data_IF_417907347062
#
_entry.id   IF_417907347062
#
_cell.length_a   1.000
_cell.length_b   1.000
_cell.length_c   1.000
_cell.angle_alpha   90.00
_cell.angle_beta   90.00
_cell.angle_gamma   90.00
#
_symmetry.space_group_name_H-M   'P 1'
#
loop_
_entity.id
_entity.type
_entity.pdbx_description
1 polymer ?
#
# COMPACT_ATOMS: atom_id res chain seq x y z
N UNK A 1 7.89 -3.99 -14.49
CA UNK A 1 7.83 -4.96 -13.45
C UNK A 1 9.14 -5.08 -12.37
N UNK A 2 9.51 -4.96 -12.60
CA UNK A 2 11.42 -5.18 -11.44
C UNK A 2 11.06 -4.46 -9.86
N UNK A 3 9.94 -3.45 -9.65
CA UNK A 3 9.70 -3.27 -8.76
C UNK A 3 8.65 -4.02 -7.80
N UNK A 4 7.80 -4.80 -8.11
CA UNK A 4 6.51 -5.37 -7.51
C UNK A 4 6.92 -6.49 -6.74
N UNK A 5 8.09 -7.06 -6.93
CA UNK A 5 9.15 -8.47 -5.77
C UNK A 5 10.02 -7.40 -4.79
N UNK A 6 10.04 -6.25 -4.57
CA UNK A 6 10.95 -5.81 -3.76
C UNK A 6 9.87 -5.19 -2.42
N UNK A 7 8.56 -4.75 -3.08
CA UNK A 7 7.30 -4.41 -2.33
C UNK A 7 7.03 -5.67 -1.75
N UNK A 8 6.37 -6.52 -2.63
CA UNK A 8 5.97 -8.13 -1.85
C UNK A 8 7.15 -8.90 -0.59
N UNK A 9 7.97 -8.56 -0.98
CA UNK A 9 9.53 -8.82 -0.08
C UNK A 9 9.48 -8.21 1.35
N UNK A 10 9.43 -6.93 0.99
CA UNK A 10 9.54 -5.98 2.16
C UNK A 10 8.15 -5.77 2.95
N UNK A 11 7.02 -6.01 2.59
CA UNK A 11 5.73 -6.14 3.00
C UNK A 11 5.27 -7.54 3.94
N UNK A 12 5.70 -8.69 2.74
CA UNK A 12 5.73 -10.09 3.78
C UNK A 12 7.03 -10.18 5.15
N UNK A 13 7.85 -9.75 5.00
CA UNK A 13 8.85 -9.04 5.93
C UNK A 13 8.50 -8.24 7.11
N UNK A 14 7.77 -7.58 6.95
CA UNK A 14 6.65 -6.58 7.62
C UNK A 14 5.61 -7.15 8.14
N UNK A 15 5.31 -8.59 8.15
CA UNK A 15 4.22 -8.57 9.00
C UNK A 15 3.06 -8.35 8.06
N UNK A 16 2.94 -7.44 7.00
CA UNK A 16 1.62 -6.71 6.95
C UNK A 16 0.94 -7.70 6.36
N UNK A 17 -0.44 -7.16 6.74
CA UNK A 17 -1.39 -7.45 5.75
C UNK A 17 -2.19 -7.28 4.74
N UNK A 18 -1.94 -7.69 3.50
CA UNK A 18 -2.47 -7.07 1.85
C UNK A 18 -2.77 -7.40 1.07
N UNK A 19 -3.72 -6.89 -0.02
CA UNK A 19 -3.65 -7.60 -0.77
C UNK A 19 -3.50 -6.26 -2.49
N UNK A 20 -3.12 -7.36 -3.07
CA UNK A 20 -2.96 -6.95 -4.67
C UNK A 20 -4.13 -6.86 -5.35
N UNK A 21 -4.33 -5.27 -5.97
CA UNK A 21 -5.63 -4.90 -6.32
C UNK A 21 -5.49 -4.51 -7.68
N UNK A 22 -6.55 -3.94 -8.72
CA UNK A 22 -6.36 -2.91 -10.08
C UNK A 22 -5.44 -3.54 -11.00
N UNK A 23 -4.97 -3.02 -11.88
CA UNK A 23 -4.36 -3.18 -12.88
C UNK A 23 -3.62 -4.29 -12.90
N UNK A 24 -2.55 -4.70 -12.07
CA UNK A 24 -1.65 -5.90 -11.50
C UNK A 24 -2.47 -7.15 -11.23
N UNK A 25 -3.45 -7.03 -10.67
CA UNK A 25 -4.35 -8.33 -10.31
C UNK A 25 -4.67 -8.31 -11.74
N UNK A 26 -5.44 -8.17 -12.62
CA UNK A 26 -6.27 -8.58 -13.76
C UNK A 26 -4.88 -9.03 -14.85
N UNK A 27 -3.54 -8.44 -14.27
CA UNK A 27 -2.74 -9.41 -14.93
C UNK A 27 -2.43 -10.52 -14.77
N UNK A 28 -2.65 -10.61 -13.35
CA UNK A 28 -1.93 -12.18 -12.71
C UNK A 28 -2.97 -13.15 -13.08
N UNK A 29 -4.30 -11.98 -13.22
CA UNK A 29 -5.21 -13.49 -13.81
C UNK A 29 -5.22 -13.60 -15.24
N UNK A 30 -4.41 -13.24 -15.90
CA UNK A 30 -4.65 -13.80 -17.22
C UNK A 30 -4.80 -12.79 -18.38
N UNK A 31 -5.43 -11.23 -17.82
CA UNK A 31 -6.28 -10.59 -19.06
C UNK A 31 -4.68 -9.28 -18.84
N UNK A 32 -4.37 -9.06 -20.28
CA UNK A 32 -3.27 -8.04 -20.62
C UNK A 32 -3.52 -6.83 -20.42
N UNK A 33 -3.32 -6.19 -19.46
CA UNK A 33 -3.37 -4.60 -19.37
C UNK A 33 -2.07 -3.94 -18.98
N UNK A 34 -1.78 -2.61 -19.77
CA UNK A 34 -0.84 -1.55 -19.30
C UNK A 34 -1.42 -1.06 -17.91
N UNK A 35 -0.63 -1.31 -17.05
CA UNK A 35 -0.58 -0.63 -15.46
C UNK A 35 1.18 -0.18 -15.39
N UNK A 36 1.41 0.77 -14.81
CA UNK A 36 2.13 1.44 -14.45
C UNK A 36 2.33 1.69 -13.33
N UNK A 37 1.61 0.80 -12.22
CA UNK A 37 1.52 1.47 -10.67
C UNK A 37 1.03 -0.22 -9.82
N UNK A 38 1.16 -0.05 -8.58
CA UNK A 38 0.50 -1.23 -7.79
C UNK A 38 -0.37 -0.22 -7.10
N UNK A 39 -1.43 -1.26 -6.83
CA UNK A 39 -3.10 -1.12 -6.19
C UNK A 39 -2.81 -2.10 -4.99
N UNK A 40 -2.40 -1.58 -3.43
CA UNK A 40 -2.84 -2.42 -2.24
C UNK A 40 -3.62 -2.20 -1.37
N UNK A 41 -4.60 -2.87 -0.91
CA UNK A 41 -5.62 -2.79 0.17
C UNK A 41 -4.84 -3.65 1.21
N UNK A 42 -4.36 -2.21 2.71
CA UNK A 42 -4.32 -2.97 3.69
C UNK A 42 -4.84 -2.82 4.47
N UNK A 43 -4.91 -3.82 6.11
CA UNK A 43 -5.73 -3.11 7.09
C UNK A 43 -5.47 -1.94 7.81
N UNK A 44 -6.37 -1.36 7.99
CA UNK A 44 -6.52 -0.20 8.11
C UNK A 44 -6.64 0.30 10.22
N UNK A 45 -6.44 -0.85 10.64
CA UNK A 45 -6.45 -0.88 12.42
C UNK A 45 -5.31 -0.03 12.40
N UNK A 46 -4.77 0.94 13.38
CA UNK A 46 -3.78 1.83 13.33
C UNK A 46 -2.56 1.22 13.47
N UNK A 47 -2.18 0.26 13.88
CA UNK A 47 -0.75 -0.51 14.09
C UNK A 47 -0.29 -1.28 12.87
N UNK A 48 -1.58 -1.76 12.03
CA UNK A 48 -1.45 -2.89 11.03
C UNK A 48 -1.13 -1.83 9.68
N UNK A 49 -1.96 -0.36 9.50
CA UNK A 49 -1.26 0.68 8.84
C UNK A 49 0.39 0.95 8.73
N UNK A 50 0.57 1.60 10.17
CA UNK A 50 1.96 1.68 10.50
C UNK A 50 2.71 0.81 9.90
N UNK A 51 2.60 -0.25 10.32
CA UNK A 51 3.39 -1.45 9.65
C UNK A 51 3.77 -1.23 7.79
N UNK A 52 2.46 -1.22 7.31
CA UNK A 52 2.30 -0.79 6.08
C UNK A 52 3.29 0.30 5.38
N UNK A 53 2.68 1.37 6.40
CA UNK A 53 4.17 2.77 6.06
C UNK A 53 5.51 2.76 6.27
N UNK A 54 5.69 1.90 7.09
CA UNK A 54 7.29 2.03 7.68
C UNK A 54 7.73 0.72 6.55
N UNK A 55 7.36 -0.06 6.07
CA UNK A 55 7.89 -1.13 5.15
C UNK A 55 7.95 -0.38 3.79
N UNK A 56 6.73 0.50 3.27
CA UNK A 56 7.06 1.70 1.96
C UNK A 56 8.49 2.32 2.09
N UNK A 57 8.43 2.88 3.38
CA UNK A 57 9.52 3.97 3.77
C UNK A 57 10.93 3.56 3.87
N UNK A 58 10.92 2.19 4.38
CA UNK A 58 12.77 1.65 4.55
C UNK A 58 12.58 1.43 2.34
N UNK A 59 11.62 1.06 2.24
CA UNK A 59 12.25 0.83 0.42
C UNK A 59 12.30 2.51 -0.15
N UNK A 60 12.28 3.49 0.73
CA UNK A 60 12.38 4.74 0.01
C UNK A 60 11.29 5.55 -0.52
N UNK A 61 10.03 4.79 -0.36
CA UNK A 61 8.99 5.73 -0.82
C UNK A 61 8.39 6.60 -0.37
N UNK A 62 7.90 7.79 -0.80
CA UNK A 62 7.56 8.94 -0.09
C UNK A 62 6.28 9.43 -0.22
N UNK A 63 5.11 9.57 0.20
CA UNK A 63 3.86 10.62 0.09
C UNK A 63 3.86 11.39 -0.89
N UNK A 64 3.27 11.49 -1.91
CA UNK A 64 3.17 12.55 -3.29
C UNK A 64 2.68 13.72 -2.45
N UNK A 65 1.45 13.42 -1.32
CA UNK A 65 1.72 14.46 -0.90
C UNK A 65 2.51 15.43 0.08
N UNK A 66 3.02 16.20 0.46
CA UNK A 66 3.44 16.99 1.08
C UNK A 66 3.31 16.48 2.82
N UNK A 67 2.95 15.31 3.28
CA UNK A 67 2.29 15.02 4.58
C UNK A 67 2.82 14.17 5.41
N UNK A 68 3.02 13.84 6.61
CA UNK A 68 3.53 13.30 7.46
C UNK A 68 3.12 11.88 6.91
N UNK A 69 3.81 10.71 6.77
CA UNK A 69 3.78 9.58 5.83
C UNK A 69 2.46 8.52 7.42
N UNK A 70 2.68 8.89 8.67
CA UNK A 70 2.43 8.49 9.48
C UNK A 70 0.92 8.99 9.59
N UNK A 71 0.34 10.07 9.14
CA UNK A 71 -0.94 10.43 9.42
C UNK A 71 -2.19 9.59 8.20
N UNK A 72 -1.56 8.61 7.40
CA UNK A 72 -2.31 7.60 6.84
C UNK A 72 -2.49 6.93 7.92
N UNK A 73 -1.78 6.09 8.72
CA UNK A 73 -2.29 5.19 9.71
C UNK A 73 -3.46 5.82 10.80
N UNK A 74 -3.40 7.19 11.14
CA UNK A 74 -4.53 8.02 11.94
C UNK A 74 -5.64 8.27 11.21
N UNK A 75 -5.80 8.63 10.03
CA UNK A 75 -6.88 9.11 9.37
C UNK A 75 -7.99 7.82 9.60
N UNK A 76 -7.67 6.84 10.03
CA UNK A 76 -9.09 6.04 10.17
C UNK A 76 -9.92 6.03 11.38
N UNK A 77 -9.14 7.05 12.09
CA UNK A 77 -10.42 7.50 13.40
C UNK A 77 -11.37 8.81 12.83
N UNK A 78 -11.22 9.61 11.53
CA UNK A 78 -12.00 10.43 10.99
C UNK A 78 -13.23 9.44 10.84
N UNK A 79 -14.11 9.13 11.76
CA UNK A 79 -15.43 9.06 11.31
C UNK A 79 -15.75 9.65 9.89
N UNK A 80 -16.36 9.30 8.82
CA UNK A 80 -16.92 10.21 7.68
C UNK A 80 -17.76 11.18 7.91
N UNK A 81 -16.95 12.15 7.24
CA UNK A 81 -18.05 13.76 7.36
C UNK A 81 -17.87 13.91 6.40
N UNK A 82 -18.81 13.23 5.08
CA UNK A 82 -18.62 13.45 3.70
C UNK A 82 -19.31 15.23 3.48
N UNK A 83 -19.10 15.85 2.63
CA UNK A 83 -20.43 16.50 2.10
C UNK A 83 -21.33 15.22 1.18
#
# INVERSE_FOLDING_TARGET
MALVEPIVDALNRGGVRYVIVGGLATVLHGFPRLTADIDLVVDLQPAEARRAIEALLRLGFRPRPPVDPYDFAEIVRRKGGGP
#
